data_IF_361983656337
#
_entry.id   IF_361983656337
#
_cell.length_a   1.000
_cell.length_b   1.000
_cell.length_c   1.000
_cell.angle_alpha   90.00
_cell.angle_beta   90.00
_cell.angle_gamma   90.00
#
_symmetry.space_group_name_H-M   'P 1'
#
loop_
_entity.id
_entity.type
_entity.pdbx_description
1 polymer ?
#
# COMPACT_ATOMS: atom_id res chain seq x y z
N UNK A 1 11.98 -2.90 -31.64
CA UNK A 1 11.38 -3.81 -30.71
C UNK A 1 11.48 -3.39 -29.85
N UNK A 2 10.15 -3.51 -28.91
CA UNK A 2 9.86 -3.41 -27.76
C UNK A 2 9.68 -4.60 -27.02
N UNK A 3 11.27 -4.69 -26.28
CA UNK A 3 11.69 -5.72 -24.90
C UNK A 3 10.93 -5.77 -24.15
N UNK A 4 10.62 -6.99 -23.92
CA UNK A 4 9.44 -7.53 -22.55
C UNK A 4 10.27 -7.35 -21.80
N UNK A 5 10.38 -6.59 -20.54
CA UNK A 5 11.02 -6.87 -18.82
C UNK A 5 10.01 -7.40 -17.62
N UNK A 6 10.70 -8.07 -17.22
CA UNK A 6 9.91 -8.87 -15.50
C UNK A 6 9.91 -8.12 -15.09
N UNK A 7 8.71 -8.04 -14.85
CA UNK A 7 8.40 -7.42 -13.21
C UNK A 7 9.24 -7.39 -12.21
N UNK A 8 9.86 -6.82 -11.40
CA UNK A 8 10.14 -7.19 -9.61
C UNK A 8 9.53 -7.95 -8.79
N UNK A 9 8.70 -7.63 -8.85
CA UNK A 9 7.67 -7.84 -7.68
C UNK A 9 7.37 -9.73 -8.35
N UNK A 10 6.31 -9.86 -9.31
CA UNK A 10 5.13 -10.79 -9.93
C UNK A 10 6.64 -11.70 -10.77
N UNK A 11 7.77 -10.95 -11.15
CA UNK A 11 8.31 -11.69 -12.41
C UNK A 11 7.67 -11.60 -13.72
N UNK A 12 6.16 -11.40 -14.09
CA UNK A 12 5.64 -11.62 -15.43
C UNK A 12 6.72 -10.33 -16.30
N UNK A 13 6.47 -10.83 -17.51
CA UNK A 13 6.96 -10.49 -18.63
C UNK A 13 6.15 -9.07 -19.00
N UNK A 14 6.46 -7.90 -19.16
CA UNK A 14 6.04 -6.57 -19.26
C UNK A 14 6.34 -5.70 -20.56
N UNK A 15 5.72 -5.34 -21.43
CA UNK A 15 6.29 -4.03 -22.15
C UNK A 15 6.60 -2.85 -21.45
N UNK A 16 5.74 -2.50 -20.25
CA UNK A 16 6.04 -1.10 -19.67
C UNK A 16 6.15 -1.59 -18.26
N UNK A 17 7.48 -1.58 -17.97
CA UNK A 17 7.88 -1.08 -16.35
C UNK A 17 7.66 0.42 -15.80
N UNK A 18 7.03 0.55 -14.85
CA UNK A 18 7.31 2.08 -13.87
C UNK A 18 8.47 1.77 -12.81
N UNK A 19 9.77 2.18 -12.58
CA UNK A 19 11.10 1.72 -11.89
C UNK A 19 11.03 0.53 -11.64
N UNK A 20 10.95 -0.84 -12.69
CA UNK A 20 10.71 -1.60 -12.82
C UNK A 20 9.71 -2.86 -12.69
N UNK A 21 8.97 -2.52 -12.04
CA UNK A 21 7.39 -2.66 -11.25
C UNK A 21 6.62 -2.50 -12.24
N UNK A 22 5.45 -3.62 -12.62
CA UNK A 22 4.29 -3.27 -13.58
C UNK A 22 3.14 -2.85 -12.94
N UNK A 23 2.15 -2.13 -13.37
CA UNK A 23 1.04 -1.08 -13.24
C UNK A 23 0.47 -1.90 -12.07
N UNK A 24 -0.17 -3.26 -12.04
CA UNK A 24 -0.95 -4.04 -10.94
C UNK A 24 0.16 -3.96 -9.51
N UNK A 25 1.13 -4.15 -9.62
CA UNK A 25 2.09 -4.54 -8.53
C UNK A 25 2.38 -2.70 -7.86
N UNK A 26 2.46 -2.38 -8.59
CA UNK A 26 2.55 -0.77 -8.31
C UNK A 26 1.14 -0.21 -7.56
N UNK A 27 0.31 -0.50 -8.23
CA UNK A 27 -1.03 -0.37 -7.32
C UNK A 27 -1.70 -1.30 -6.24
N UNK A 28 -1.39 -2.25 -5.95
CA UNK A 28 -1.06 -3.22 -4.47
C UNK A 28 -0.04 -2.83 -3.75
N UNK A 29 1.07 -2.57 -4.17
CA UNK A 29 2.19 -1.70 -3.23
C UNK A 29 1.33 -0.21 -2.44
N UNK A 30 1.27 0.17 -3.58
CA UNK A 30 0.06 1.77 -2.74
C UNK A 30 -0.93 1.50 -1.68
N UNK A 31 -1.61 -0.03 -2.31
CA UNK A 31 -3.01 0.35 -1.57
C UNK A 31 -2.53 -0.30 0.26
N UNK A 32 -1.31 -1.66 -0.44
CA UNK A 32 -0.67 -1.73 1.00
C UNK A 32 -0.30 -0.51 1.93
N UNK A 33 0.52 0.19 1.31
CA UNK A 33 1.46 1.59 1.91
C UNK A 33 -0.16 2.23 2.71
N UNK A 34 -1.14 2.65 1.76
CA UNK A 34 -2.14 3.76 2.30
C UNK A 34 -3.09 2.64 2.90
N UNK A 35 -3.38 1.55 3.05
CA UNK A 35 -4.32 0.29 3.89
C UNK A 35 -3.66 0.58 5.03
N UNK A 36 -2.46 0.14 5.60
CA UNK A 36 -1.55 -0.12 6.63
C UNK A 36 -2.06 1.14 7.43
N UNK A 37 -2.16 2.81 6.82
CA UNK A 37 -2.62 3.78 7.81
C UNK A 37 -3.99 3.82 8.38
N UNK A 38 -4.79 3.16 7.62
CA UNK A 38 -6.23 3.13 7.71
C UNK A 38 -6.65 2.30 9.30
N UNK A 39 -6.01 0.80 9.16
CA UNK A 39 -6.31 0.05 10.19
C UNK A 39 -5.18 0.76 11.56
N UNK A 40 -4.04 1.46 10.84
CA UNK A 40 -3.87 1.88 12.48
C UNK A 40 -4.66 2.77 13.34
N UNK A 41 -5.02 3.61 12.47
CA UNK A 41 -5.76 4.68 13.02
C UNK A 41 -6.78 4.05 13.99
N UNK A 42 -7.60 3.62 13.27
CA UNK A 42 -8.67 2.39 14.23
C UNK A 42 -8.42 1.98 15.34
N UNK A 43 -7.16 1.00 15.31
CA UNK A 43 -6.61 0.31 16.05
C UNK A 43 -5.90 1.26 17.33
N UNK A 44 -5.13 2.63 16.93
CA UNK A 44 -5.09 3.30 17.77
C UNK A 44 -6.14 4.29 19.18
N UNK A 45 -7.54 4.15 18.29
CA UNK A 45 -8.52 5.13 18.51
C UNK A 45 -9.20 4.28 19.33
N UNK A 46 -9.09 2.66 19.21
CA UNK A 46 -9.79 1.80 19.65
C UNK A 46 -9.36 1.52 21.36
N UNK A 47 -7.61 1.52 21.26
CA UNK A 47 -7.51 1.70 22.16
C UNK A 47 -7.15 2.94 23.10
N UNK A 48 -7.04 3.67 22.83
CA UNK A 48 -7.09 5.62 23.24
C UNK A 48 -8.57 5.33 23.86
N UNK A 49 -9.44 4.81 23.53
CA UNK A 49 -11.14 5.00 24.21
C UNK A 49 -11.07 3.82 25.32
N UNK A 50 -10.52 2.28 25.70
CA UNK A 50 -10.03 1.53 26.48
C UNK A 50 -9.67 2.25 27.32
N UNK A 51 -8.84 2.91 27.49
CA UNK A 51 -7.58 3.98 28.40
C UNK A 51 -8.94 5.33 28.72
N UNK A 52 -10.21 5.47 28.58
CA UNK A 52 -11.19 6.24 28.51
C UNK A 52 -10.67 7.74 28.12
N UNK A 53 -9.39 8.02 26.99
CA UNK A 53 -9.14 9.28 26.50
C UNK A 53 -9.84 9.38 24.90
N UNK A 54 -10.55 10.00 25.19
CA UNK A 54 -11.11 10.49 23.89
C UNK A 54 -10.15 11.54 22.93
N UNK A 55 -10.08 11.23 21.55
CA UNK A 55 -9.39 12.09 20.87
C UNK A 55 -10.06 13.06 20.32
N UNK A 56 -10.47 14.21 20.90
CA UNK A 56 -11.22 15.28 19.83
C UNK A 56 -10.13 15.12 18.87
N UNK A 57 -11.32 14.99 17.65
CA UNK A 57 -10.39 15.49 16.48
C UNK A 57 -10.52 16.45 16.18
N UNK A 58 -9.23 17.14 15.84
CA UNK A 58 -9.06 18.40 15.58
C UNK A 58 -9.06 18.81 13.75
#
# INVERSE_FOLDING_TARGET
>A
MTEEKKCMICAKPVLILKGGICDPCQDRIRREALGEQAGIGERADRELAKHGVNPSKK
#
